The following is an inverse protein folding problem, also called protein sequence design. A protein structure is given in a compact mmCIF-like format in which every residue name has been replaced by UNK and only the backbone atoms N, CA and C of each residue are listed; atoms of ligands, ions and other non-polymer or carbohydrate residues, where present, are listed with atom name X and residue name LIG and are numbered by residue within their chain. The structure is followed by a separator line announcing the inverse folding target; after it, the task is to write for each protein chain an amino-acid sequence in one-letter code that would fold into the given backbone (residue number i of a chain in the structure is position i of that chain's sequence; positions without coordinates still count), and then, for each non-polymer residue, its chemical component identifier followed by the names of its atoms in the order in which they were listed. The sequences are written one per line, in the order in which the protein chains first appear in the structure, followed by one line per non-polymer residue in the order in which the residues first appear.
data_IF_464057909027
#
_entry.id   IF_464057909027
#
_cell.length_a   1.000
_cell.length_b   1.000
_cell.length_c   1.000
_cell.angle_alpha   90.00
_cell.angle_beta   90.00
_cell.angle_gamma   90.00
#
_symmetry.space_group_name_H-M   'P 1'
#
loop_
_entity.id
_entity.type
_entity.pdbx_description
1 polymer ?
#
# COMPACT_ATOMS: atom_id res chain seq x y z
N UNK A 1 -42.97 31.28 -19.49
CA UNK A 1 -41.64 31.30 -18.77
C UNK A 1 -40.95 30.50 -18.19
N UNK A 2 -42.11 29.86 -17.06
CA UNK A 2 -41.29 29.11 -16.26
C UNK A 2 -41.01 27.62 -16.21
N UNK A 3 -41.46 27.16 -17.65
CA UNK A 3 -40.86 25.53 -17.89
C UNK A 3 -39.95 25.55 -18.36
N UNK A 4 -38.66 26.88 -19.12
CA UNK A 4 -37.21 26.53 -19.50
C UNK A 4 -36.22 26.40 -18.28
N UNK A 5 -36.69 27.13 -17.32
CA UNK A 5 -35.54 26.96 -16.01
C UNK A 5 -35.44 25.62 -15.66
N UNK A 6 -36.79 24.93 -15.52
CA UNK A 6 -36.90 23.46 -14.80
C UNK A 6 -35.66 22.36 -15.66
N UNK A 7 -35.80 22.74 -17.10
CA UNK A 7 -35.17 21.89 -17.85
C UNK A 7 -33.66 21.92 -17.93
N UNK A 8 -33.32 23.45 -17.83
CA UNK A 8 -31.89 23.64 -17.35
C UNK A 8 -31.52 23.27 -16.28
N UNK A 9 -31.94 23.23 -15.17
CA UNK A 9 -31.27 23.27 -13.92
C UNK A 9 -31.22 20.99 -13.94
N UNK A 10 -32.13 20.33 -14.80
CA UNK A 10 -31.70 18.65 -14.66
C UNK A 10 -30.85 18.44 -15.58
N UNK A 11 -30.10 19.64 -16.80
CA UNK A 11 -28.89 18.66 -17.32
C UNK A 11 -28.29 19.72 -16.35
N UNK A 12 -27.85 20.54 -15.90
CA UNK A 12 -26.60 21.02 -14.83
C UNK A 12 -26.24 19.97 -13.42
N UNK A 13 -27.49 19.55 -13.60
CA UNK A 13 -27.53 18.74 -12.12
C UNK A 13 -26.72 16.98 -12.79
N UNK A 14 -27.49 16.70 -13.86
CA UNK A 14 -26.39 15.46 -14.65
C UNK A 14 -24.95 15.66 -14.79
N UNK A 15 -24.36 16.95 -15.53
CA UNK A 15 -23.41 17.51 -15.70
C UNK A 15 -22.63 17.30 -14.79
N UNK A 16 -23.33 17.58 -13.29
CA UNK A 16 -22.13 17.61 -11.82
C UNK A 16 -21.78 16.14 -11.59
N UNK A 17 -22.69 15.36 -11.83
CA UNK A 17 -22.70 13.68 -11.60
C UNK A 17 -21.68 13.30 -12.51
N UNK A 18 -21.28 13.79 -13.43
CA UNK A 18 -20.50 12.79 -14.38
C UNK A 18 -19.12 13.18 -14.46
N UNK A 19 -18.96 14.49 -14.00
CA UNK A 19 -17.65 15.17 -13.33
C UNK A 19 -17.12 14.17 -12.04
N UNK A 20 -18.17 14.55 -10.98
CA UNK A 20 -17.77 13.77 -9.73
C UNK A 20 -17.05 12.48 -9.87
N UNK A 21 -17.91 11.48 -10.82
CA UNK A 21 -17.79 10.19 -11.10
C UNK A 21 -16.22 9.96 -11.98
N UNK A 22 -15.54 10.68 -12.52
CA UNK A 22 -14.41 10.86 -13.40
C UNK A 22 -13.20 11.08 -12.20
N UNK A 23 -13.56 11.68 -10.79
CA UNK A 23 -12.34 11.80 -10.09
C UNK A 23 -12.02 10.31 -9.23
N UNK A 24 -13.25 9.67 -9.02
CA UNK A 24 -13.46 8.79 -8.46
C UNK A 24 -12.40 7.22 -9.18
N UNK A 25 -11.84 7.36 -10.17
CA UNK A 25 -11.36 6.51 -11.49
C UNK A 25 -9.66 6.87 -11.65
N UNK A 26 -9.56 8.05 -11.61
CA UNK A 26 -7.99 8.70 -11.56
C UNK A 26 -7.22 8.58 -10.67
N UNK A 27 -7.05 7.67 -9.33
CA UNK A 27 -6.46 7.27 -8.72
C UNK A 27 -5.54 5.98 -8.97
N UNK A 28 -5.86 5.79 -10.13
CA UNK A 28 -5.58 4.56 -10.81
C UNK A 28 -3.86 4.95 -11.38
N UNK A 29 -3.16 4.50 -10.90
CA UNK A 29 -1.69 4.85 -11.90
C UNK A 29 -0.87 5.92 -11.89
N UNK A 30 -0.47 6.41 -11.10
CA UNK A 30 0.38 7.19 -11.21
C UNK A 30 1.93 6.81 -10.53
N UNK A 31 2.16 6.19 -10.51
CA UNK A 31 3.66 5.71 -9.70
C UNK A 31 4.46 6.66 -10.38
N UNK A 32 5.46 7.63 -9.82
CA UNK A 32 6.74 8.31 -9.91
C UNK A 32 7.39 7.28 -10.58
N UNK A 33 8.31 6.90 -11.49
CA UNK A 33 9.12 6.18 -12.07
C UNK A 33 10.10 6.03 -10.63
N UNK A 34 10.26 4.72 -10.50
CA UNK A 34 10.68 4.15 -9.23
C UNK A 34 12.77 4.57 -9.63
N UNK A 35 13.64 5.31 -8.81
CA UNK A 35 14.67 5.23 -8.88
C UNK A 35 15.42 3.69 -9.60
N UNK A 36 15.80 4.15 -10.93
CA UNK A 36 16.38 2.87 -11.85
C UNK A 36 17.36 1.91 -10.87
N UNK A 37 18.04 2.43 -9.72
CA UNK A 37 19.22 1.86 -9.29
C UNK A 37 18.93 0.90 -8.21
N UNK A 38 18.24 0.30 -7.79
CA UNK A 38 17.90 -0.59 -6.82
C UNK A 38 17.83 -2.11 -7.04
N UNK A 39 17.81 -3.16 -7.91
CA UNK A 39 17.62 -4.30 -8.64
C UNK A 39 16.22 -4.72 -8.15
N UNK A 40 15.69 -4.15 -7.50
CA UNK A 40 14.23 -4.20 -6.84
C UNK A 40 13.15 -4.05 -6.82
N UNK A 41 11.35 -4.09 -7.24
CA UNK A 41 10.51 -3.71 -7.01
C UNK A 41 9.87 -3.96 -5.56
N UNK A 42 9.35 -2.43 -5.10
CA UNK A 42 8.49 -3.04 -3.88
C UNK A 42 7.13 -2.40 -4.51
N UNK A 43 5.72 -3.05 -4.29
CA UNK A 43 4.19 -2.53 -4.49
C UNK A 43 3.81 -2.75 -2.87
N UNK A 44 3.14 -1.79 -3.33
CA UNK A 44 2.26 -1.41 -1.67
C UNK A 44 0.95 -1.89 -1.97
N UNK A 45 0.14 -2.24 -1.04
CA UNK A 45 -1.49 -2.25 -1.72
C UNK A 45 -2.42 -2.60 -0.02
N UNK A 46 -3.65 -1.93 -0.38
CA UNK A 46 -4.45 -1.93 0.68
C UNK A 46 -5.46 -3.54 0.13
N UNK A 47 -5.92 -4.27 1.37
CA UNK A 47 -6.74 -5.25 0.98
C UNK A 47 -7.69 -4.15 1.61
N UNK A 48 -9.08 -4.62 0.80
CA UNK A 48 -10.44 -4.41 0.89
C UNK A 48 -10.89 -5.81 1.97
N UNK A 49 -11.15 -5.07 3.04
CA UNK A 49 -11.63 -6.00 4.30
C UNK A 49 -13.24 -5.45 4.99
N UNK A 50 -13.81 -6.21 5.50
CA UNK A 50 -15.15 -6.18 5.70
C UNK A 50 -15.35 -5.71 7.42
N UNK A 51 -13.87 -6.07 8.12
CA UNK A 51 -13.78 -5.26 9.08
C UNK A 51 -13.56 -3.79 9.36
N UNK A 52 -14.28 -3.21 10.16
CA UNK A 52 -14.02 -1.43 10.11
C UNK A 52 -13.02 -1.69 11.38
N UNK A 53 -12.64 -2.25 11.91
CA UNK A 53 -11.53 -2.13 12.79
C UNK A 53 -10.10 -2.06 12.22
N UNK A 54 -9.85 -3.00 11.61
CA UNK A 54 -9.12 -3.56 11.31
C UNK A 54 -8.65 -2.74 9.59
N UNK A 55 -7.17 -2.49 9.41
CA UNK A 55 -6.65 -1.72 7.85
C UNK A 55 -5.91 -3.00 7.55
N UNK A 56 -6.21 -3.93 6.45
CA UNK A 56 -5.38 -4.57 5.74
C UNK A 56 -4.16 -4.58 4.66
N UNK A 57 -3.46 -5.27 4.51
CA UNK A 57 -2.43 -4.52 3.48
C UNK A 57 -1.22 -6.10 3.22
N UNK A 58 -0.88 -5.56 1.99
CA UNK A 58 -0.14 -6.50 1.17
C UNK A 58 1.03 -5.62 0.60
N UNK A 59 2.14 -6.05 0.51
CA UNK A 59 3.36 -5.66 0.22
C UNK A 59 4.05 -6.83 -0.65
N UNK A 60 4.23 -6.14 -2.02
CA UNK A 60 4.76 -7.50 -3.39
C UNK A 60 6.31 -6.76 -3.32
N UNK A 61 7.54 -7.56 -2.93
CA UNK A 61 9.04 -7.16 -3.42
C UNK A 61 9.19 -8.30 -4.15
N UNK A 62 9.57 -7.60 -5.38
CA UNK A 62 10.36 -8.61 -6.46
C UNK A 62 11.71 -8.01 -6.52
N UNK A 63 12.83 -9.05 -7.36
CA UNK A 63 14.36 -8.87 -7.12
C UNK A 63 14.58 -9.79 -8.21
N UNK A 64 16.17 -9.61 -9.03
CA UNK A 64 16.34 -10.54 -10.12
C UNK A 64 17.64 -11.16 -9.53
N UNK A 65 17.75 -11.06 -8.04
CA UNK A 65 18.65 -12.09 -7.63
C UNK A 65 17.31 -13.44 -6.17
N UNK A 66 18.51 -14.09 -6.26
CA UNK A 66 17.89 -15.35 -5.34
C UNK A 66 18.02 -15.38 -3.70
N UNK A 67 17.35 -15.14 -2.76
CA UNK A 67 17.38 -15.13 -1.58
C UNK A 67 17.09 -16.72 -0.60
N UNK A 68 17.79 -16.46 -0.03
CA UNK A 68 17.66 -17.49 1.25
C UNK A 68 17.40 -17.27 2.65
N UNK A 69 16.82 -17.75 3.42
CA UNK A 69 16.38 -17.31 5.17
C UNK A 69 15.93 -15.75 4.94
N UNK A 70 14.93 -15.54 4.98
CA UNK A 70 14.46 -14.60 5.00
C UNK A 70 13.17 -14.42 5.93
N UNK A 71 13.17 -13.20 6.61
CA UNK A 71 12.46 -12.33 7.47
C UNK A 71 12.47 -10.82 8.03
N UNK A 72 11.18 -10.86 7.98
CA UNK A 72 10.49 -9.18 8.04
C UNK A 72 10.30 -8.67 9.69
N UNK A 73 10.94 -7.28 9.53
CA UNK A 73 10.92 -6.32 10.63
C UNK A 73 9.65 -5.43 10.78
N UNK A 74 9.04 -4.87 11.08
CA UNK A 74 8.27 -3.67 11.26
C UNK A 74 9.42 -2.44 12.44
N UNK A 75 9.61 -1.42 11.11
CA UNK A 75 10.69 -0.32 11.79
C UNK A 75 8.99 1.15 12.32
N UNK A 76 7.86 0.38 12.00
CA UNK A 76 6.65 1.62 12.54
C UNK A 76 6.74 2.49 14.15
N UNK A 77 6.63 3.15 13.80
CA UNK A 77 5.75 3.94 15.34
C UNK A 77 5.68 3.02 15.95
N UNK A 78 6.08 3.25 17.63
CA UNK A 78 5.38 2.85 18.97
C UNK A 78 3.98 2.54 18.85
N UNK A 79 3.33 3.55 18.09
CA UNK A 79 1.90 3.58 18.34
C UNK A 79 0.75 2.66 17.21
N UNK A 80 1.67 2.01 16.51
CA UNK A 80 0.68 1.40 15.43
C UNK A 80 0.70 -0.22 16.14
N UNK A 81 -0.40 -0.82 16.44
CA UNK A 81 -0.70 -1.89 16.46
C UNK A 81 -1.06 -3.40 15.29
N UNK A 82 0.96 -3.75 14.63
CA UNK A 82 1.16 -4.29 13.77
C UNK A 82 1.36 -5.75 14.35
N UNK A 83 0.27 -6.63 13.39
CA UNK A 83 -0.25 -7.74 13.11
C UNK A 83 0.35 -8.65 11.38
N UNK A 84 1.31 -9.31 11.62
CA UNK A 84 1.68 -10.23 10.83
C UNK A 84 1.23 -11.42 10.31
N UNK A 85 0.94 -11.72 8.82
CA UNK A 85 0.40 -13.43 8.85
C UNK A 85 2.02 -13.92 8.29
N UNK A 86 2.02 -14.96 9.03
CA UNK A 86 2.81 -16.30 8.55
C UNK A 86 3.78 -15.88 7.33
N UNK A 87 5.05 -15.75 7.30
CA UNK A 87 5.50 -15.84 5.74
C UNK A 87 5.21 -17.43 5.06
N UNK A 88 5.10 -17.37 3.92
CA UNK A 88 4.30 -18.16 2.99
C UNK A 88 5.61 -19.54 2.56
N UNK A 89 7.02 -18.91 2.50
CA UNK A 89 8.42 -19.23 2.35
C UNK A 89 9.00 -18.40 3.00
N UNK A 90 10.33 -18.70 2.99
CA UNK A 90 11.38 -18.10 3.88
C UNK A 90 12.66 -17.82 2.72
N UNK A 91 12.25 -18.01 1.34
CA UNK A 91 13.03 -17.72 0.36
C UNK A 91 12.67 -16.86 -0.68
N UNK A 92 13.57 -16.18 -1.50
CA UNK A 92 13.02 -15.17 -2.26
C UNK A 92 13.74 -16.05 -3.84
N UNK A 93 12.62 -15.73 -4.88
CA UNK A 93 13.12 -16.51 -6.29
C UNK A 93 13.03 -15.31 -7.12
N UNK A 94 14.38 -14.88 -7.94
CA UNK A 94 14.18 -14.05 -8.60
C UNK A 94 12.78 -13.89 -9.95
N UNK A 95 12.68 -12.65 -10.01
CA UNK A 95 11.23 -12.31 -10.80
C UNK A 95 10.14 -12.83 -9.70
N UNK A 96 10.12 -13.87 -9.07
CA UNK A 96 8.89 -14.24 -8.24
C UNK A 96 8.29 -13.02 -6.76
N UNK A 97 7.37 -12.83 -7.07
CA UNK A 97 6.56 -11.60 -6.35
C UNK A 97 6.80 -12.10 -4.79
N UNK A 98 7.47 -12.04 -3.64
CA UNK A 98 7.80 -12.18 -2.60
C UNK A 98 6.66 -11.53 -1.87
N UNK A 99 5.73 -12.38 -1.16
CA UNK A 99 4.55 -11.31 -0.50
C UNK A 99 4.25 -11.17 0.79
N UNK A 100 4.42 -10.26 1.34
CA UNK A 100 4.31 -10.10 3.13
C UNK A 100 2.83 -9.29 3.04
N UNK A 101 1.58 -9.84 3.91
CA UNK A 101 0.47 -9.42 4.49
C UNK A 101 0.34 -9.02 5.82
N UNK A 102 -0.16 -7.98 6.41
CA UNK A 102 -0.62 -8.23 7.64
C UNK A 102 -1.99 -6.83 7.63
N UNK A 103 -1.88 -6.68 8.92
CA UNK A 103 -2.83 -5.57 9.41
C UNK A 103 -2.61 -4.31 10.78
N UNK A 104 -2.99 -3.62 10.48
CA UNK A 104 -3.02 -2.64 11.63
C UNK A 104 -4.19 -2.41 12.31
N UNK A 105 -4.53 -1.93 13.47
CA UNK A 105 -5.67 -1.82 14.49
C UNK A 105 -5.48 -0.42 14.03
N UNK A 106 -6.97 0.08 13.58
CA UNK A 106 -7.78 1.26 13.44
C UNK A 106 -8.02 1.87 14.63
N UNK A 107 -8.06 1.44 16.14
CA UNK A 107 -8.26 1.93 17.24
C UNK A 107 -7.21 2.94 17.59
N UNK A 108 -6.14 2.36 17.65
CA UNK A 108 -4.70 2.82 18.25
C UNK A 108 -3.92 3.91 17.26
N UNK A 109 -4.57 3.75 15.70
CA UNK A 109 -3.80 4.18 14.42
C UNK A 109 -4.24 5.87 14.87
N UNK A 110 -3.18 6.95 14.79
CA UNK A 110 -3.48 8.28 14.43
C UNK A 110 -2.89 8.71 13.03
N UNK A 111 -3.73 9.86 12.56
CA UNK A 111 -3.55 10.26 11.04
C UNK A 111 -2.03 10.87 11.23
N UNK A 112 -0.95 10.66 10.38
CA UNK A 112 0.41 10.88 10.29
C UNK A 112 1.32 9.39 10.59
N UNK A 113 0.89 8.70 11.30
CA UNK A 113 1.47 7.29 11.55
C UNK A 113 2.11 6.60 10.26
N UNK A 114 3.12 6.58 10.51
CA UNK A 114 3.93 5.78 9.19
C UNK A 114 4.05 4.14 9.56
N UNK A 115 3.95 3.19 8.27
CA UNK A 115 4.85 1.77 8.74
C UNK A 115 5.43 1.48 7.82
N UNK A 116 6.79 1.04 8.03
CA UNK A 116 8.12 0.98 7.27
C UNK A 116 8.65 -0.50 8.18
N UNK A 117 9.17 -1.08 6.42
CA UNK A 117 9.65 -2.18 7.06
C UNK A 117 11.14 -2.59 6.25
N UNK A 118 11.75 -3.60 7.31
CA UNK A 118 12.84 -3.99 7.11
C UNK A 118 12.65 -5.87 6.42
N UNK A 119 13.37 -6.32 4.98
CA UNK A 119 13.41 -7.12 4.54
C UNK A 119 14.74 -7.33 5.12
N UNK A 120 14.86 -8.32 6.12
CA UNK A 120 16.22 -9.05 6.36
C UNK A 120 16.67 -10.52 5.82
N UNK A 121 17.98 -10.70 5.08
CA UNK A 121 18.10 -12.15 3.65
C UNK A 121 19.47 -12.48 3.99
N UNK A 122 19.82 -13.58 3.50
CA UNK A 122 21.11 -14.16 3.47
C UNK A 122 21.00 -14.34 1.87
N UNK A 123 22.52 -13.76 1.33
CA UNK A 123 22.90 -14.51 0.41
C UNK A 123 24.34 -15.08 0.71
N UNK A 124 24.19 -16.69 0.37
CA UNK A 124 25.08 -17.23 1.17
C UNK A 124 25.92 -17.33 2.36
N UNK A 125 26.57 -16.66 2.69
CA UNK A 125 26.77 -16.00 4.20
C UNK A 125 26.77 -15.22 4.93
N UNK A 126 26.40 -14.07 3.84
CA UNK A 126 26.23 -12.33 3.97
C UNK A 126 24.87 -12.15 4.44
N UNK A 127 24.62 -11.22 5.14
CA UNK A 127 23.14 -10.95 6.13
C UNK A 127 23.09 -9.71 5.30
N UNK A 128 22.14 -9.31 4.93
CA UNK A 128 21.67 -7.82 4.57
C UNK A 128 20.33 -7.97 4.60
N UNK A 129 20.33 -6.36 4.96
CA UNK A 129 18.91 -5.82 5.49
C UNK A 129 18.51 -4.88 4.18
N UNK A 130 17.36 -4.67 3.81
CA UNK A 130 16.79 -4.03 2.88
C UNK A 130 15.69 -3.63 3.27
N UNK A 131 15.84 -1.81 3.39
CA UNK A 131 14.93 -1.35 3.82
C UNK A 131 13.85 -0.90 2.50
N UNK A 132 12.37 -1.40 2.96
CA UNK A 132 11.79 -1.05 2.16
C UNK A 132 10.85 0.06 1.98
N UNK A 133 11.46 1.21 1.53
CA UNK A 133 11.60 2.87 1.87
C UNK A 133 10.51 3.14 1.02
N UNK A 134 9.23 2.71 0.83
CA UNK A 134 7.76 3.57 0.89
C UNK A 134 6.98 3.28 1.77
N UNK A 135 7.05 4.40 2.85
CA UNK A 135 6.24 4.47 4.10
C UNK A 135 4.91 4.93 3.75
N UNK A 136 4.39 3.44 4.21
CA UNK A 136 2.94 3.44 3.84
C UNK A 136 2.17 4.77 5.38
N UNK A 137 1.73 5.71 4.81
CA UNK A 137 1.24 7.01 6.16
C UNK A 137 -0.37 6.74 6.11
N UNK A 138 -0.81 6.65 7.25
CA UNK A 138 -2.06 6.68 7.84
C UNK A 138 -2.89 7.89 7.43
N UNK A 139 -3.87 7.92 6.85
CA UNK A 139 -4.54 9.70 6.81
C UNK A 139 -5.93 9.52 7.84
N UNK A 140 -6.17 8.18 8.48
CA UNK A 140 -7.59 8.12 9.51
C UNK A 140 -8.44 7.23 9.08
N UNK A 141 -8.16 7.09 7.62
CA UNK A 141 -9.34 6.02 7.48
C UNK A 141 -8.10 5.06 5.98
N UNK A 142 -7.19 5.16 5.81
CA UNK A 142 -6.81 4.50 4.28
C UNK A 142 -5.09 4.77 4.70
N UNK A 143 -4.58 3.74 4.37
CA UNK A 143 -2.78 3.54 3.86
C UNK A 143 -2.62 4.25 2.73
N UNK A 144 -1.75 5.66 2.59
CA UNK A 144 -1.24 6.74 1.29
C UNK A 144 0.45 6.15 1.47
N UNK A 145 0.58 5.35 -0.32
CA UNK A 145 1.70 5.28 -0.20
C UNK A 145 2.71 6.30 -1.28
N UNK A 146 3.81 7.03 -0.52
CA UNK A 146 4.26 7.92 -1.40
C UNK A 146 5.23 7.64 -2.24
#
# INVERSE_FOLDING_TARGET
MVRVIREVAKFSLAGLLVVGSCIGLAFWVWEPPLPEDSGYSVEWQQIVSDNPTQLYFEVRFQTSEAFTQVWVEALSKPTLELWFEPLVTNTIQPFVPFVIRGSVSLELAAPGDSIEFALHRMKGETSRTINLNHPANFNGTVLMVR
#
